data_IF_861567041886
#
_entry.id   IF_861567041886
#
_cell.length_a   1.000
_cell.length_b   1.000
_cell.length_c   1.000
_cell.angle_alpha   90.00
_cell.angle_beta   90.00
_cell.angle_gamma   90.00
#
_symmetry.space_group_name_H-M   'P 1'
#
loop_
_entity.id
_entity.type
_entity.pdbx_description
1 polymer ?
#
# COMPACT_ATOMS: atom_id res chain seq x y z
N UNK A 1 18.03 -10.83 -1.40
CA UNK A 1 18.00 -9.85 -0.22
C UNK A 1 16.40 -10.40 0.66
N UNK A 2 16.96 -11.52 1.64
CA UNK A 2 15.95 -12.09 2.56
C UNK A 2 15.19 -11.14 3.47
N UNK A 3 13.81 -11.29 3.16
CA UNK A 3 13.01 -10.18 4.10
C UNK A 3 13.00 -10.80 5.03
N UNK A 4 13.05 -9.77 6.55
CA UNK A 4 13.08 -10.22 7.64
C UNK A 4 11.85 -10.47 8.16
N UNK A 5 11.79 -11.97 8.66
CA UNK A 5 10.28 -12.41 8.72
C UNK A 5 9.85 -11.47 10.12
N UNK A 6 10.15 -10.96 10.73
CA UNK A 6 10.33 -9.62 11.93
C UNK A 6 9.57 -8.71 11.11
N UNK A 7 9.74 -8.58 9.95
CA UNK A 7 9.36 -6.92 10.03
C UNK A 7 8.28 -7.68 9.40
N UNK A 8 7.87 -8.22 8.46
CA UNK A 8 6.48 -8.76 8.12
C UNK A 8 5.88 -9.16 8.97
N UNK A 9 6.08 -9.93 10.71
CA UNK A 9 5.32 -9.84 11.66
C UNK A 9 4.73 -8.31 11.59
N UNK A 10 5.64 -7.47 12.05
CA UNK A 10 5.46 -6.19 12.39
C UNK A 10 4.41 -5.19 11.19
N UNK A 11 4.91 -5.50 9.97
CA UNK A 11 3.52 -5.25 9.09
C UNK A 11 2.29 -5.78 9.59
N UNK A 12 2.28 -6.89 9.43
CA UNK A 12 0.89 -7.39 9.60
C UNK A 12 0.23 -7.15 10.60
N UNK A 13 0.78 -6.79 11.88
CA UNK A 13 -0.06 -6.39 12.92
C UNK A 13 0.08 -4.80 13.12
N UNK A 14 1.17 -3.97 12.33
CA UNK A 14 0.56 -2.57 12.07
C UNK A 14 -0.68 -2.17 11.14
N UNK A 15 -1.00 -3.03 9.70
CA UNK A 15 -2.10 -3.47 8.85
C UNK A 15 -3.77 -3.13 9.66
N UNK A 16 -3.13 -4.49 10.43
CA UNK A 16 -4.48 -5.05 11.37
C UNK A 16 -4.68 -3.91 12.04
N UNK A 17 -3.93 -3.41 13.02
CA UNK A 17 -4.30 -2.94 13.81
C UNK A 17 -5.17 -0.98 13.31
N UNK A 18 -4.11 -0.53 12.12
CA UNK A 18 -4.10 0.55 11.50
C UNK A 18 -5.77 0.92 11.02
N UNK A 19 -5.72 -0.28 10.21
CA UNK A 19 -7.40 -0.83 9.61
C UNK A 19 -8.21 -0.47 10.62
N UNK A 20 -8.30 -1.86 11.38
CA UNK A 20 -9.12 -0.95 12.51
C UNK A 20 -9.81 -0.29 13.27
N UNK A 21 -8.31 0.63 13.39
CA UNK A 21 -8.79 2.15 13.80
C UNK A 21 -9.57 2.34 13.00
N UNK A 22 -8.72 2.84 11.56
CA UNK A 22 -9.94 3.55 10.59
C UNK A 22 -10.93 3.40 10.63
N UNK A 23 -11.88 1.81 10.38
CA UNK A 23 -12.94 1.29 10.47
C UNK A 23 -13.73 1.79 11.74
N UNK A 24 -13.51 1.67 12.88
CA UNK A 24 -13.93 2.43 13.99
C UNK A 24 -14.08 3.60 14.60
N UNK A 25 -13.19 4.33 13.36
CA UNK A 25 -13.52 5.59 13.83
C UNK A 25 -15.13 6.32 12.93
N UNK A 26 -15.99 7.05 14.39
CA UNK A 26 -17.53 7.22 13.69
C UNK A 26 -17.44 8.76 12.48
N UNK A 27 -18.16 8.33 12.16
CA UNK A 27 -18.65 9.73 11.08
C UNK A 27 -20.26 9.39 11.03
N UNK A 28 -20.74 10.48 10.99
CA UNK A 28 -22.32 10.91 10.44
C UNK A 28 -22.10 11.01 8.88
N UNK A 29 -21.23 10.06 7.83
CA UNK A 29 -21.22 10.65 6.94
C UNK A 29 -22.33 9.88 5.83
N UNK A 30 -23.15 10.43 5.02
CA UNK A 30 -24.77 9.73 4.41
C UNK A 30 -23.87 8.54 3.79
N UNK A 31 -24.80 7.01 3.19
CA UNK A 31 -24.12 6.32 2.22
C UNK A 31 -24.37 6.70 1.28
N UNK A 32 -23.06 6.58 0.37
CA UNK A 32 -23.51 7.58 -1.03
C UNK A 32 -23.19 5.50 -2.18
N UNK A 33 -24.62 4.90 -2.28
CA UNK A 33 -24.72 3.60 -2.33
C UNK A 33 -24.24 4.13 -4.22
N UNK A 34 -24.02 4.89 -5.00
CA UNK A 34 -24.19 5.19 -6.15
C UNK A 34 -23.13 4.08 -6.93
N UNK A 35 -22.32 3.30 -7.10
CA UNK A 35 -21.96 2.09 -7.28
C UNK A 35 -21.89 1.90 -9.03
N UNK A 36 -21.21 2.82 -9.37
CA UNK A 36 -20.97 2.31 -11.18
C UNK A 36 -20.02 1.52 -11.23
N UNK A 37 -20.25 0.42 -12.43
CA UNK A 37 -19.30 -0.11 -13.23
C UNK A 37 -17.88 0.96 -13.26
N UNK A 38 -16.68 0.28 -12.96
CA UNK A 38 -15.51 0.48 -13.80
C UNK A 38 -15.13 0.30 -15.26
N UNK A 39 -14.60 1.52 -16.41
CA UNK A 39 -14.12 1.14 -17.23
C UNK A 39 -12.81 1.03 -17.83
N UNK A 40 -12.43 0.69 -18.87
CA UNK A 40 -11.22 0.82 -18.72
C UNK A 40 -10.14 1.91 -18.34
N UNK A 41 -10.78 2.92 -18.93
CA UNK A 41 -10.45 4.45 -18.20
C UNK A 41 -10.36 4.41 -16.85
N UNK A 42 -10.71 3.91 -16.18
CA UNK A 42 -10.81 4.29 -15.16
C UNK A 42 -9.57 3.08 -14.44
N UNK A 43 -9.26 1.97 -15.14
CA UNK A 43 -7.94 1.33 -14.78
C UNK A 43 -6.64 2.09 -15.00
N UNK A 44 -6.59 2.91 -16.15
CA UNK A 44 -5.75 3.69 -16.64
C UNK A 44 -5.49 4.52 -15.17
N UNK A 45 -6.83 5.39 -14.87
CA UNK A 45 -6.71 6.22 -13.61
C UNK A 45 -5.84 5.69 -12.25
N UNK A 46 -6.64 4.63 -12.06
CA UNK A 46 -6.26 3.81 -10.67
C UNK A 46 -4.70 3.53 -11.13
N UNK A 47 -4.40 2.78 -11.74
CA UNK A 47 -3.44 2.28 -11.79
C UNK A 47 -2.20 3.99 -11.69
N UNK A 48 -2.51 4.63 -12.64
CA UNK A 48 -1.78 6.05 -12.58
C UNK A 48 -2.01 6.27 -11.19
N UNK A 49 -2.63 6.83 -10.39
CA UNK A 49 -2.57 7.08 -9.11
C UNK A 49 -1.80 6.14 -8.10
N UNK A 50 -2.18 4.94 -7.87
CA UNK A 50 -1.52 4.24 -7.02
C UNK A 50 0.29 3.79 -7.40
N UNK A 51 0.22 3.88 -8.51
CA UNK A 51 1.40 4.16 -8.91
C UNK A 51 2.39 5.64 -8.55
N UNK A 52 2.05 6.39 -8.77
CA UNK A 52 2.13 7.89 -8.09
C UNK A 52 2.24 7.93 -6.91
N UNK A 53 1.24 7.46 -6.35
CA UNK A 53 1.86 7.44 -4.76
C UNK A 53 2.17 6.34 -4.15
N UNK A 54 2.65 5.29 -4.73
CA UNK A 54 3.78 4.21 -4.16
C UNK A 54 5.56 4.78 -4.94
N UNK A 55 5.67 5.69 -5.85
CA UNK A 55 6.85 6.24 -6.16
C UNK A 55 7.01 7.50 -5.88
N UNK A 56 6.15 8.25 -4.72
CA UNK A 56 6.06 9.29 -4.07
C UNK A 56 6.60 8.55 -2.41
N UNK A 57 6.18 8.02 -2.22
CA UNK A 57 6.55 6.84 -0.97
C UNK A 57 7.63 6.69 -1.19
N UNK A 58 8.39 5.96 -2.05
CA UNK A 58 9.83 5.24 -2.23
C UNK A 58 10.74 6.47 -2.18
N UNK A 59 10.38 7.43 -2.71
CA UNK A 59 11.16 9.29 -2.75
C UNK A 59 11.31 9.55 -1.60
N UNK A 60 10.33 9.53 -0.55
CA UNK A 60 9.93 10.00 0.60
C UNK A 60 10.51 8.82 2.08
N UNK A 61 10.69 7.78 1.23
CA UNK A 61 11.42 6.61 2.17
C UNK A 61 13.06 7.15 2.56
N UNK A 62 13.69 7.85 1.87
CA UNK A 62 14.87 8.65 2.24
C UNK A 62 14.59 8.89 3.87
N UNK A 63 13.44 10.03 4.06
CA UNK A 63 13.43 10.42 4.59
C UNK A 63 13.04 10.11 5.85
N UNK A 64 12.24 8.72 5.35
CA UNK A 64 11.54 8.10 6.91
C UNK A 64 9.90 8.41 6.80
N UNK A 65 9.21 9.72 6.25
CA UNK A 65 8.24 10.04 6.03
C UNK A 65 7.18 9.36 5.58
N UNK A 66 7.60 8.60 4.50
CA UNK A 66 6.74 7.16 4.00
C UNK A 66 5.99 6.39 4.93
N UNK A 67 6.91 5.91 5.82
CA UNK A 67 6.07 5.20 7.17
C UNK A 67 4.93 6.08 7.57
N UNK A 68 4.70 7.56 8.00
CA UNK A 68 3.36 8.14 8.32
C UNK A 68 2.77 7.97 7.08
N UNK A 69 2.83 8.28 5.70
CA UNK A 69 2.10 7.72 4.85
C UNK A 69 1.20 6.98 4.87
N UNK A 70 2.01 6.13 5.16
CA UNK A 70 1.58 3.99 5.24
C UNK A 70 0.72 3.85 6.20
N UNK A 71 0.98 4.41 7.10
CA UNK A 71 0.01 4.39 8.52
C UNK A 71 -1.26 5.43 7.73
N UNK A 72 -0.99 6.31 7.16
CA UNK A 72 -2.24 7.11 6.95
C UNK A 72 -3.29 6.40 5.46
N UNK A 73 -2.16 6.08 4.99
CA UNK A 73 -3.40 4.90 3.76
C UNK A 73 -3.53 3.55 4.16
N UNK A 74 -3.26 3.38 5.22
CA UNK A 74 -4.06 1.44 6.32
C UNK A 74 -4.87 2.53 6.69
N UNK A 75 -4.92 3.55 7.49
CA UNK A 75 -6.30 3.83 8.17
C UNK A 75 -7.26 5.06 7.18
N UNK A 76 -6.85 4.92 5.97
CA UNK A 76 -7.84 5.78 4.87
C UNK A 76 -8.64 4.07 4.58
N UNK A 77 -7.93 3.03 4.14
CA UNK A 77 -8.48 1.92 3.92
C UNK A 77 -8.94 1.55 5.01
N UNK A 78 -9.21 1.68 6.22
CA UNK A 78 -10.29 1.23 6.80
C UNK A 78 -11.41 2.06 7.40
N UNK A 79 -11.44 3.53 7.18
CA UNK A 79 -12.08 4.40 7.13
C UNK A 79 -12.90 4.27 5.55
N UNK A 80 -12.30 4.32 4.66
CA UNK A 80 -13.29 4.29 3.21
C UNK A 80 -14.08 2.70 3.57
N UNK A 81 -13.84 1.71 3.87
CA UNK A 81 -14.99 0.80 3.73
C UNK A 81 -15.86 1.01 5.04
N UNK A 82 -15.76 1.39 5.67
CA UNK A 82 -17.10 1.65 6.69
C UNK A 82 -17.86 3.47 6.14
N UNK A 83 -17.54 4.02 5.42
CA UNK A 83 -18.01 4.78 4.89
C UNK A 83 -18.84 4.52 3.62
N UNK A 84 -18.41 3.28 2.71
CA UNK A 84 -18.75 3.02 1.87
C UNK A 84 -20.65 2.54 1.65
N UNK A 85 -20.95 2.13 3.42
CA UNK A 85 -22.52 1.92 3.19
C UNK A 85 -22.46 0.20 3.20
N UNK A 86 -21.31 -0.62 2.65
CA UNK A 86 -21.76 -2.18 2.06
C UNK A 86 -21.41 -3.03 3.45
N UNK A 87 -21.75 -3.59 3.36
CA UNK A 87 -21.70 -5.02 4.37
C UNK A 87 -20.24 -5.16 4.73
N UNK A 88 -19.38 -4.79 5.98
CA UNK A 88 -17.80 -5.13 6.04
C UNK A 88 -17.29 -6.27 5.70
N UNK A 89 -17.80 -7.58 5.57
CA UNK A 89 -17.84 -8.75 5.05
C UNK A 89 -17.49 -8.73 3.61
N UNK A 90 -18.67 -8.60 2.87
CA UNK A 90 -18.42 -8.04 1.18
C UNK A 90 -17.34 -6.97 1.19
N UNK A 91 -17.39 -6.02 1.71
CA UNK A 91 -16.43 -4.75 1.38
C UNK A 91 -14.71 -5.42 1.19
N UNK A 92 -14.08 -5.82 2.67
CA UNK A 92 -13.14 -6.54 2.60
C UNK A 92 -12.80 -7.74 1.63
N UNK A 93 -14.05 -8.54 1.41
CA UNK A 93 -13.34 -10.63 0.85
C UNK A 93 -13.45 -9.49 -0.24
N UNK A 94 -13.84 -8.66 -1.38
CA UNK A 94 -14.14 -8.43 -2.94
C UNK A 94 -12.40 -7.40 -3.21
N UNK A 95 -12.70 -6.54 -2.21
CA UNK A 95 -11.12 -5.15 -2.01
C UNK A 95 -10.60 -6.15 -1.72
N UNK A 96 -9.98 -6.85 -1.24
CA UNK A 96 -8.61 -8.06 -0.41
C UNK A 96 -8.46 -8.13 -1.82
N UNK A 97 -9.11 -8.83 -2.79
CA UNK A 97 -8.73 -9.35 -4.13
C UNK A 97 -7.28 -8.38 -5.17
N UNK A 98 -8.07 -7.11 -4.88
CA UNK A 98 -6.58 -6.45 -5.25
C UNK A 98 -6.27 -5.92 -4.82
N UNK A 99 -6.38 -5.26 -3.29
CA UNK A 99 -5.68 -4.78 -2.17
C UNK A 99 -4.37 -5.69 -1.78
N UNK A 100 -4.47 -6.91 -1.76
CA UNK A 100 -3.01 -6.99 -1.53
C UNK A 100 -2.07 -7.10 -2.12
N UNK A 101 -2.42 -6.71 -3.53
CA UNK A 101 -1.22 -6.39 -4.45
C UNK A 101 -0.91 -4.79 -3.69
N UNK A 102 -1.72 -4.35 -3.23
CA UNK A 102 -1.08 -3.03 -2.31
C UNK A 102 -0.59 -2.67 -1.37
N UNK A 103 -0.98 -3.64 -0.70
CA UNK A 103 -0.25 -3.88 1.00
C UNK A 103 1.13 -4.31 0.80
N UNK A 104 1.15 -5.47 -0.53
CA UNK A 104 2.87 -5.81 -0.60
C UNK A 104 3.31 -4.91 -1.34
N UNK A 105 3.08 -4.08 -2.35
CA UNK A 105 3.75 -2.74 -2.61
C UNK A 105 4.23 -1.78 -1.02
N UNK A 106 2.96 -1.92 -0.62
CA UNK A 106 3.39 -0.70 1.09
C UNK A 106 3.95 -1.58 1.80
N UNK A 107 4.33 -2.59 1.91
CA UNK A 107 5.10 -3.58 2.30
C UNK A 107 7.16 -3.39 1.87
N UNK A 108 6.88 -3.29 0.41
CA UNK A 108 8.32 -3.05 0.14
C UNK A 108 8.57 -1.78 0.43
N UNK A 109 7.81 -0.83 0.31
CA UNK A 109 8.42 0.25 0.64
C UNK A 109 8.54 0.87 2.21
N UNK A 110 7.42 -0.13 2.86
CA UNK A 110 8.00 -0.07 4.31
C UNK A 110 8.99 -0.49 4.57
N UNK A 111 9.67 -1.87 4.08
CA UNK A 111 10.92 -2.54 4.11
C UNK A 111 12.65 -1.51 3.87
N UNK A 112 12.08 -1.12 2.79
CA UNK A 112 12.86 0.15 2.09
C UNK A 112 13.06 0.75 3.43
N UNK A 113 12.29 2.11 3.51
CA UNK A 113 11.94 3.23 4.28
C UNK A 113 12.82 2.51 5.79
N UNK A 114 12.66 1.54 6.49
CA UNK A 114 13.28 0.90 7.69
C UNK A 114 14.67 0.50 7.49
N UNK A 115 15.01 -0.08 6.24
CA UNK A 115 16.08 -0.43 6.04
C UNK A 115 17.19 0.87 5.67
N UNK A 116 16.31 2.13 5.06
CA UNK A 116 17.49 3.11 4.98
C UNK A 116 17.69 4.01 5.97
N UNK A 117 16.63 4.14 7.08
CA UNK A 117 16.90 4.54 8.52
C UNK A 117 18.18 4.00 9.04
N UNK A 118 18.05 2.42 9.41
CA UNK A 118 18.91 1.77 9.54
C UNK A 118 20.39 2.55 9.20
N UNK A 119 20.30 2.13 7.59
CA UNK A 119 21.63 2.23 6.49
C UNK A 119 22.41 3.71 7.29
N UNK A 120 21.44 4.74 7.20
CA UNK A 120 21.63 6.38 8.08
C UNK A 120 22.65 6.07 9.30
N UNK A 121 21.80 5.17 10.11
CA UNK A 121 22.17 5.15 11.56
C UNK A 121 23.78 4.99 11.97
N UNK A 122 23.98 3.52 11.10
CA UNK A 122 25.02 3.12 11.14
C UNK A 122 25.95 3.41 10.41
N UNK A 123 25.56 5.01 9.30
CA UNK A 123 26.62 5.30 8.73
C UNK A 123 27.09 6.39 9.53
N UNK A 124 26.31 7.06 10.32
CA UNK A 124 26.65 8.56 11.55
C UNK A 124 27.63 7.42 12.56
N UNK A 125 27.31 6.21 13.01
CA UNK A 125 28.24 5.61 13.74
C UNK A 125 29.53 5.05 13.29
N UNK A 126 29.73 5.55 11.94
CA UNK A 126 31.22 5.27 11.10
C UNK A 126 30.84 3.75 10.93
N UNK A 127 29.65 3.09 10.25
CA UNK A 127 30.44 1.70 10.53
C UNK A 127 30.08 1.36 9.38
N UNK A 128 29.06 2.27 8.42
CA UNK A 128 29.15 2.10 7.19
C UNK A 128 30.19 2.51 5.76
N UNK A 129 30.39 2.38 4.61
CA UNK A 129 30.84 3.13 3.55
C UNK A 129 30.22 3.28 2.13
N UNK A 130 30.11 4.60 1.94
CA UNK A 130 29.09 5.21 0.78
C UNK A 130 28.77 3.94 -0.28
N UNK A 131 29.59 3.40 -0.29
CA UNK A 131 29.46 2.01 -1.62
C UNK A 131 28.08 1.27 -0.88
N UNK A 132 27.90 0.98 0.13
CA UNK A 132 27.02 0.09 0.61
C UNK A 132 25.54 0.83 0.14
N UNK A 133 25.53 2.04 0.40
CA UNK A 133 24.33 3.30 0.07
C UNK A 133 24.03 3.02 -1.24
N UNK A 134 25.12 3.29 -2.37
CA UNK A 134 24.70 3.02 -3.72
C UNK A 134 24.34 1.81 -3.86
N UNK A 135 24.52 0.73 -3.41
CA UNK A 135 24.14 -0.78 -3.87
C UNK A 135 23.02 -0.51 -3.52
N UNK A 136 22.19 -0.36 -2.28
CA UNK A 136 21.24 -0.06 -1.75
C UNK A 136 20.23 0.44 -3.03
N UNK A 137 20.43 1.72 -3.44
CA UNK A 137 19.70 2.46 -3.68
C UNK A 137 19.29 1.97 -5.63
N UNK A 138 20.68 1.41 -6.06
CA UNK A 138 20.37 0.54 -6.76
C UNK A 138 19.83 -0.32 -7.34
N UNK A 139 20.09 -1.25 -6.41
CA UNK A 139 18.95 -2.25 -6.04
C UNK A 139 17.47 -1.91 -5.77
N UNK A 140 17.24 -0.72 -5.80
CA UNK A 140 15.65 -0.10 -5.12
C UNK A 140 15.47 0.04 -6.56
N UNK A 141 16.12 0.73 -7.54
CA UNK A 141 15.48 1.31 -8.87
C UNK A 141 15.83 0.04 -9.88
N UNK A 142 16.27 -1.14 -9.54
CA UNK A 142 16.64 -2.06 -10.78
C UNK A 142 15.13 -3.12 -10.45
N UNK A 143 15.27 -3.36 -9.14
CA UNK A 143 14.48 -4.18 -8.47
C UNK A 143 13.29 -4.24 -7.72
N UNK A 144 13.06 -3.62 -6.76
CA UNK A 144 12.21 -3.56 -5.97
C UNK A 144 11.02 -2.14 -6.48
N UNK A 145 11.32 -1.27 -7.39
CA UNK A 145 10.58 -0.18 -8.12
C UNK A 145 9.63 -0.97 -9.06
N UNK A 146 10.25 -1.71 -9.99
CA UNK A 146 9.64 -3.03 -11.16
C UNK A 146 8.95 -3.91 -10.81
N UNK A 147 9.25 -4.23 -9.58
CA UNK A 147 8.52 -5.44 -8.96
C UNK A 147 6.96 -5.24 -8.58
N UNK A 148 7.34 -3.48 -7.76
CA UNK A 148 5.86 -3.05 -7.48
C UNK A 148 5.47 -2.52 -8.91
N UNK A 149 6.04 -1.72 -9.14
CA UNK A 149 4.61 -1.59 -10.29
C UNK A 149 4.07 -2.82 -11.36
N UNK A 150 4.68 -3.93 -11.34
CA UNK A 150 4.10 -5.19 -12.02
C UNK A 150 2.92 -5.68 -10.74
N UNK A 151 3.08 -5.78 -9.23
CA UNK A 151 1.84 -5.88 -8.76
C UNK A 151 0.76 -4.76 -8.48
N UNK A 152 1.24 -3.72 -9.38
CA UNK A 152 -0.08 -2.53 -8.76
C UNK A 152 -0.86 -2.43 -10.26
N UNK A 153 0.00 -3.09 -11.77
CA UNK A 153 -0.49 -3.27 -12.51
C UNK A 153 -1.57 -4.58 -12.29
N UNK A 154 -1.11 -5.59 -12.18
CA UNK A 154 -1.85 -6.47 -11.32
C UNK A 154 -3.41 -6.67 -10.58
N UNK A 155 -2.72 -5.53 -9.84
CA UNK A 155 -3.92 -5.16 -8.91
C UNK A 155 -5.36 -4.29 -9.57
N UNK A 156 -4.48 -3.26 -9.98
CA UNK A 156 -5.73 -2.49 -10.68
C UNK A 156 -6.60 -3.11 -11.70
N UNK A 157 -5.81 -4.19 -12.64
CA UNK A 157 -6.68 -5.20 -13.92
C UNK A 157 -7.50 -6.00 -12.93
N UNK A 158 -7.49 -6.57 -11.55
CA UNK A 158 -8.34 -7.06 -10.71
C UNK A 158 -9.28 -6.21 -10.33
N UNK A 159 -9.11 -4.69 -9.77
CA UNK A 159 -9.61 -4.25 -9.31
C UNK A 159 -11.33 -3.96 -10.48
N UNK A 160 -10.67 -3.46 -11.40
CA UNK A 160 -11.87 -3.18 -12.15
C UNK A 160 -12.26 -4.33 -13.00
N UNK A 161 -11.71 -5.37 -13.13
CA UNK A 161 -12.04 -6.44 -14.10
C UNK A 161 -13.19 -7.34 -12.96
N UNK A 162 -12.62 -7.54 -11.69
CA UNK A 162 -13.42 -8.98 -10.85
C UNK A 162 -13.88 -8.25 -9.66
N UNK A 163 -13.02 -7.51 -8.88
CA UNK A 163 -13.78 -6.72 -7.73
C UNK A 163 -14.82 -5.96 -7.81
N UNK A 164 -14.83 -4.75 -8.71
CA UNK A 164 -15.65 -3.86 -8.96
C UNK A 164 -16.96 -4.89 -9.93
N UNK A 165 -16.55 -6.04 -10.58
CA UNK A 165 -18.21 -6.84 -10.71
C UNK A 165 -18.62 -7.46 -9.76
N UNK A 166 -17.86 -8.50 -9.21
CA UNK A 166 -18.17 -8.90 -8.19
C UNK A 166 -18.84 -7.74 -6.95
N UNK A 167 -18.40 -6.82 -6.86
CA UNK A 167 -19.32 -5.85 -5.78
C UNK A 167 -20.57 -5.31 -6.38
N UNK A 168 -20.67 -5.39 -7.57
CA UNK A 168 -21.88 -4.89 -8.16
C UNK A 168 -22.96 -5.97 -8.71
N UNK A 169 -22.17 -6.96 -8.53
CA UNK A 169 -23.34 -8.36 -8.48
C UNK A 169 -24.07 -8.53 -7.46
N UNK A 170 -23.17 -8.29 -6.49
CA UNK A 170 -23.48 -8.64 -4.90
C UNK A 170 -24.82 -7.89 -3.88
N UNK A 171 -24.36 -6.66 -4.72
CA UNK A 171 -25.29 -5.69 -3.61
C UNK A 171 -27.03 -5.10 -4.70
#
# INVERSE_FOLDING_TARGET
MMYNKKLLYLFCILVISVISVGYLTNTNIPHNNNLRLLDFKDLTLIFSINTAIILMLCILSITGLSLVFIIKILFTIGFTAKESGINTFTYFSVSLIHGIFELIALFIVFVISVKHIILIVECLKGKNKKEVIFKFYFSLLKKEIPITIILLTIGALLEVYVSNRILIFLI
#
